data_IF_708737928117
#
_entry.id   IF_708737928117
#
_cell.length_a   1.000
_cell.length_b   1.000
_cell.length_c   1.000
_cell.angle_alpha   90.00
_cell.angle_beta   90.00
_cell.angle_gamma   90.00
#
_symmetry.space_group_name_H-M   'P 1'
#
loop_
_entity.id
_entity.type
_entity.pdbx_description
1 polymer ?
#
# COMPACT_ATOMS: atom_id res chain seq x y z
N UNK A 1 1.57 -70.05 -12.18
CA UNK A 1 2.35 -70.14 -13.12
C UNK A 1 2.19 -69.42 -14.19
N UNK A 2 1.79 -68.71 -15.03
CA UNK A 2 2.66 -67.21 -14.92
C UNK A 2 2.00 -66.69 -16.07
N UNK A 3 2.55 -64.77 -15.32
CA UNK A 3 2.30 -63.84 -15.69
C UNK A 3 1.29 -63.55 -17.09
N UNK A 4 0.37 -62.35 -17.22
CA UNK A 4 0.37 -61.14 -16.89
C UNK A 4 0.94 -60.35 -18.74
N UNK A 5 0.60 -60.80 -19.15
CA UNK A 5 0.81 -59.39 -20.26
C UNK A 5 0.08 -58.21 -20.59
N UNK A 6 -0.08 -56.93 -19.90
CA UNK A 6 -0.56 -55.52 -20.03
C UNK A 6 -0.89 -54.94 -21.73
N UNK A 7 -2.16 -54.34 -21.64
CA UNK A 7 -2.47 -53.25 -22.39
C UNK A 7 -2.23 -52.66 -23.82
N UNK A 8 -2.73 -52.75 -24.58
CA UNK A 8 -3.26 -51.03 -24.94
C UNK A 8 -4.77 -50.73 -25.52
N UNK A 9 -5.48 -49.99 -24.96
CA UNK A 9 -6.76 -49.62 -26.01
C UNK A 9 -6.73 -48.96 -26.71
N UNK A 10 -7.61 -49.09 -27.62
CA UNK A 10 -8.22 -48.39 -28.72
C UNK A 10 -7.97 -46.46 -28.94
N UNK A 11 -6.89 -46.21 -29.74
CA UNK A 11 -7.70 -44.91 -30.27
C UNK A 11 -9.11 -44.83 -30.63
N UNK A 12 -9.81 -44.04 -29.89
CA UNK A 12 -10.86 -43.58 -30.40
C UNK A 12 -11.15 -42.04 -30.09
N UNK A 13 -10.66 -41.01 -30.93
CA UNK A 13 -11.17 -39.66 -31.06
C UNK A 13 -12.81 -39.45 -31.36
N UNK A 14 -13.43 -39.77 -30.56
CA UNK A 14 -14.84 -39.02 -30.88
C UNK A 14 -15.16 -37.84 -29.93
N UNK A 15 -15.22 -36.70 -30.77
CA UNK A 15 -16.07 -35.20 -30.44
C UNK A 15 -16.87 -35.15 -29.19
N UNK A 16 -16.87 -34.66 -28.15
CA UNK A 16 -17.82 -34.01 -27.30
C UNK A 16 -17.65 -32.05 -27.57
N UNK A 17 -18.47 -31.86 -28.29
CA UNK A 17 -18.40 -30.17 -28.36
C UNK A 17 -19.86 -30.03 -26.89
N UNK A 18 -18.83 -29.04 -25.77
CA UNK A 18 -20.14 -28.14 -25.67
C UNK A 18 -21.05 -28.63 -24.37
N UNK A 19 -20.78 -28.91 -23.30
CA UNK A 19 -21.46 -27.99 -22.43
C UNK A 19 -20.87 -26.59 -22.04
N UNK A 20 -21.06 -25.54 -22.21
CA UNK A 20 -20.62 -24.27 -21.99
C UNK A 20 -20.71 -23.80 -20.65
N UNK A 21 -19.62 -24.55 -19.59
CA UNK A 21 -18.90 -24.71 -18.57
C UNK A 21 -18.56 -23.09 -18.46
N UNK A 22 -19.48 -22.19 -17.99
CA UNK A 22 -18.79 -20.69 -18.16
C UNK A 22 -17.67 -20.83 -16.94
N UNK A 23 -16.29 -21.07 -17.71
CA UNK A 23 -16.07 -21.34 -16.29
C UNK A 23 -15.33 -19.81 -15.15
N UNK A 24 -15.60 -18.90 -15.71
CA UNK A 24 -16.23 -17.87 -15.03
C UNK A 24 -14.91 -16.92 -14.95
N UNK A 25 -13.80 -17.43 -15.66
CA UNK A 25 -12.54 -17.40 -15.72
C UNK A 25 -11.75 -17.94 -15.01
N UNK A 26 -12.16 -18.90 -14.04
CA UNK A 26 -11.42 -19.77 -13.50
C UNK A 26 -10.20 -20.55 -13.82
N UNK A 27 -9.56 -20.49 -15.19
CA UNK A 27 -8.88 -20.79 -15.38
C UNK A 27 -7.57 -19.85 -15.89
N UNK A 28 -8.54 -18.74 -16.13
CA UNK A 28 -7.45 -17.17 -15.94
C UNK A 28 -6.52 -17.44 -14.67
N UNK A 29 -7.15 -17.54 -13.30
CA UNK A 29 -6.93 -17.32 -12.63
C UNK A 29 -5.79 -18.23 -11.89
N UNK A 30 -6.13 -19.54 -12.15
CA UNK A 30 -4.55 -20.58 -12.20
C UNK A 30 -3.99 -20.49 -12.54
N UNK A 31 -3.38 -19.78 -13.52
CA UNK A 31 -2.27 -19.09 -14.23
C UNK A 31 -1.57 -17.71 -14.09
N UNK A 32 -2.58 -17.21 -13.29
CA UNK A 32 -1.76 -16.17 -12.16
C UNK A 32 -0.91 -16.39 -11.02
N UNK A 33 -0.83 -18.01 -10.63
CA UNK A 33 -0.02 -18.45 -9.66
C UNK A 33 1.19 -19.37 -10.43
N UNK A 34 1.37 -19.40 -12.08
CA UNK A 34 2.35 -20.28 -12.87
C UNK A 34 3.71 -19.77 -12.69
N UNK A 35 4.41 -19.93 -12.58
CA UNK A 35 6.35 -19.95 -12.50
C UNK A 35 6.33 -19.45 -13.85
N UNK A 36 6.65 -17.90 -13.92
CA UNK A 36 7.24 -17.54 -15.06
C UNK A 36 8.87 -16.54 -14.63
N UNK A 37 9.47 -16.87 -15.56
CA UNK A 37 10.68 -16.49 -15.51
C UNK A 37 10.77 -14.71 -15.41
N UNK A 38 11.33 -13.95 -14.64
CA UNK A 38 11.91 -12.23 -14.52
C UNK A 38 12.10 -12.14 -15.97
N UNK A 39 11.66 -10.80 -16.52
CA UNK A 39 12.70 -10.78 -17.52
C UNK A 39 13.11 -9.44 -17.31
N UNK A 40 14.53 -9.64 -17.93
CA UNK A 40 15.62 -8.46 -17.28
C UNK A 40 15.64 -7.27 -18.69
N UNK A 41 15.06 -6.19 -18.32
CA UNK A 41 15.00 -5.02 -19.26
C UNK A 41 16.13 -4.60 -19.20
N UNK A 42 16.39 -3.70 -20.52
CA UNK A 42 18.01 -3.43 -20.28
C UNK A 42 18.11 -2.34 -19.30
N UNK A 43 19.56 -2.50 -19.22
CA UNK A 43 19.90 -1.37 -17.88
C UNK A 43 19.99 0.17 -18.34
N UNK A 44 20.18 0.64 -19.43
CA UNK A 44 20.09 2.17 -20.01
C UNK A 44 19.11 2.77 -19.67
N UNK A 45 17.62 1.77 -19.81
CA UNK A 45 16.58 2.10 -19.19
C UNK A 45 16.15 2.27 -17.91
N UNK A 46 16.66 1.81 -16.98
CA UNK A 46 16.37 1.38 -15.47
C UNK A 46 17.33 2.74 -14.79
N UNK A 47 18.23 3.03 -15.40
CA UNK A 47 18.93 4.36 -14.54
C UNK A 47 18.42 5.87 -14.87
N UNK A 48 18.33 5.43 -15.86
CA UNK A 48 17.10 6.61 -16.68
C UNK A 48 15.70 6.93 -15.83
N UNK A 49 15.27 5.65 -15.50
CA UNK A 49 13.65 5.67 -14.65
C UNK A 49 14.26 6.41 -13.17
N UNK A 50 15.07 5.50 -12.96
CA UNK A 50 15.59 5.78 -11.49
C UNK A 50 16.08 7.15 -11.09
N UNK A 51 16.56 7.57 -11.99
CA UNK A 51 17.11 9.16 -11.71
C UNK A 51 15.98 9.97 -11.67
N UNK A 52 14.81 9.59 -11.85
CA UNK A 52 13.91 10.52 -12.57
C UNK A 52 12.66 10.67 -11.61
N UNK A 53 12.70 8.96 -10.80
CA UNK A 53 12.11 8.75 -8.85
C UNK A 53 12.66 9.35 -7.99
N UNK A 54 14.26 9.57 -7.95
CA UNK A 54 15.60 9.84 -6.75
C UNK A 54 15.08 11.60 -7.43
N UNK A 55 14.97 12.53 -8.63
CA UNK A 55 15.25 13.44 -8.25
C UNK A 55 13.77 14.04 -7.69
N UNK A 56 12.16 13.18 -7.86
CA UNK A 56 10.63 13.82 -7.34
C UNK A 56 10.93 13.14 -5.93
N UNK A 57 11.20 12.21 -5.03
CA UNK A 57 11.59 11.92 -3.87
C UNK A 57 12.51 13.23 -3.21
N UNK A 58 13.81 13.41 -3.37
CA UNK A 58 14.53 14.86 -2.69
C UNK A 58 13.63 15.76 -2.58
N UNK A 59 13.10 16.12 -3.70
CA UNK A 59 11.87 17.82 -3.76
C UNK A 59 11.19 17.81 -2.58
N UNK A 60 10.59 16.36 -2.64
CA UNK A 60 8.93 16.23 -1.93
C UNK A 60 9.52 15.99 -0.09
N UNK A 61 10.62 15.70 -0.09
CA UNK A 61 11.63 14.95 1.49
C UNK A 61 11.93 16.25 2.01
N UNK A 62 12.65 17.55 0.70
CA UNK A 62 13.18 18.62 1.78
C UNK A 62 12.36 19.68 1.70
N UNK A 63 11.29 19.69 1.43
CA UNK A 63 9.78 20.68 2.09
C UNK A 63 9.19 20.04 2.94
N UNK A 64 9.06 18.90 3.08
CA UNK A 64 8.73 17.97 4.38
C UNK A 64 9.70 18.26 5.25
N UNK A 65 10.90 17.82 5.11
CA UNK A 65 11.95 18.13 6.64
C UNK A 65 11.57 19.68 6.60
N UNK A 66 11.62 20.82 5.97
CA UNK A 66 11.49 22.44 6.00
C UNK A 66 10.33 22.40 6.93
N UNK A 67 9.09 21.79 6.78
CA UNK A 67 7.82 22.08 7.56
C UNK A 67 8.05 21.32 9.18
N UNK A 68 8.56 20.26 9.03
CA UNK A 68 8.79 19.47 10.17
C UNK A 68 9.58 20.23 11.01
N UNK A 69 10.96 21.00 10.76
CA UNK A 69 11.83 21.55 11.23
C UNK A 69 11.12 22.81 12.46
N UNK A 70 10.23 23.93 11.56
CA UNK A 70 9.14 24.66 11.98
C UNK A 70 8.40 23.78 13.05
N UNK A 71 7.53 22.83 12.98
CA UNK A 71 6.86 21.99 13.85
C UNK A 71 7.59 21.41 14.62
N UNK A 72 8.66 21.08 15.05
CA UNK A 72 9.20 20.75 15.56
C UNK A 72 10.03 21.94 16.73
N UNK A 73 10.09 23.23 16.65
CA UNK A 73 10.41 24.39 17.35
C UNK A 73 9.24 24.78 18.11
N UNK A 74 8.20 24.46 17.72
CA UNK A 74 6.64 24.53 19.01
C UNK A 74 6.79 23.93 19.71
N UNK A 75 7.40 24.17 20.82
CA UNK A 75 6.90 23.97 22.73
C UNK A 75 5.83 23.70 22.85
N UNK A 76 5.15 22.45 22.83
CA UNK A 76 4.00 22.11 23.04
C UNK A 76 3.49 21.97 24.62
N UNK A 77 3.19 22.68 25.28
CA UNK A 77 2.35 21.95 27.08
C UNK A 77 2.28 20.65 27.11
N UNK A 78 2.46 20.08 28.14
CA UNK A 78 1.77 18.90 28.62
C UNK A 78 0.22 19.16 28.67
N UNK A 79 0.48 20.33 29.75
CA UNK A 79 -1.07 20.53 30.35
C UNK A 79 -1.87 20.95 29.34
N UNK A 80 -1.88 21.24 28.20
CA UNK A 80 -2.29 21.63 26.79
C UNK A 80 -2.79 20.90 26.02
N UNK A 81 -1.99 19.86 26.12
CA UNK A 81 -2.42 18.18 25.60
C UNK A 81 -3.63 17.60 26.62
N UNK A 82 -2.94 17.92 27.78
CA UNK A 82 -4.03 17.24 28.58
C UNK A 82 -5.60 17.51 28.46
N UNK A 83 -5.94 19.18 28.60
CA UNK A 83 -6.90 20.04 28.45
C UNK A 83 -7.79 19.36 27.22
N UNK A 84 -7.15 19.44 26.29
CA UNK A 84 -7.40 18.87 24.30
C UNK A 84 -8.13 17.43 24.79
N UNK A 85 -7.38 16.57 25.37
CA UNK A 85 -7.76 15.18 25.57
C UNK A 85 -9.19 14.95 26.21
N UNK A 86 -8.87 15.84 27.38
CA UNK A 86 -10.21 15.72 28.44
C UNK A 86 -11.35 16.54 27.80
N UNK A 87 -11.27 17.16 26.99
CA UNK A 87 -12.39 18.32 26.76
C UNK A 87 -12.98 17.65 25.53
N UNK A 88 -11.70 17.11 24.34
CA UNK A 88 -12.53 16.51 23.23
C UNK A 88 -12.30 15.07 23.27
N UNK A 89 -12.19 14.39 23.93
CA UNK A 89 -11.78 12.98 24.14
C UNK A 89 -10.55 12.56 22.90
N UNK A 90 -10.36 13.39 22.22
CA UNK A 90 -9.69 12.65 20.94
C UNK A 90 -7.82 11.85 21.40
N UNK A 91 -7.76 11.32 20.86
CA UNK A 91 -6.36 10.50 21.15
C UNK A 91 -5.05 11.50 21.06
N UNK A 92 -4.08 11.01 21.99
CA UNK A 92 -3.09 12.02 22.50
C UNK A 92 -2.49 12.36 21.16
N UNK A 93 -2.28 11.16 20.31
CA UNK A 93 -1.47 11.36 18.77
C UNK A 93 -1.93 12.70 18.23
N UNK A 94 -3.50 12.62 18.03
CA UNK A 94 -4.08 13.43 17.41
C UNK A 94 -3.89 14.80 17.89
N UNK A 95 -4.19 14.21 19.30
CA UNK A 95 -4.24 16.46 20.50
C UNK A 95 -3.22 17.14 20.28
N UNK A 96 -1.65 16.05 20.28
CA UNK A 96 -0.52 16.45 19.81
C UNK A 96 -0.69 17.23 18.33
N UNK A 97 -0.54 16.35 17.81
CA UNK A 97 -0.31 16.75 16.14
C UNK A 97 -1.27 18.17 16.10
N UNK A 98 -2.99 18.15 16.34
CA UNK A 98 -3.64 19.95 16.43
C UNK A 98 -2.95 20.70 17.25
N UNK A 99 -2.04 20.43 18.12
CA UNK A 99 -1.00 21.31 18.94
C UNK A 99 -0.12 21.95 18.15
N UNK A 100 0.40 20.91 17.26
CA UNK A 100 1.72 21.14 16.65
C UNK A 100 1.62 21.96 15.63
N UNK A 101 -0.06 21.87 14.96
CA UNK A 101 -0.37 22.56 13.56
C UNK A 101 -0.87 24.06 14.29
N UNK A 102 -1.02 23.95 15.29
CA UNK A 102 -1.31 25.21 16.05
C UNK A 102 -0.39 26.01 16.16
N UNK A 103 1.35 25.43 16.55
CA UNK A 103 2.17 26.12 17.08
C UNK A 103 1.81 26.49 18.46
N UNK A 104 1.48 25.24 19.26
CA UNK A 104 0.99 25.45 20.21
C UNK A 104 -0.21 26.52 21.23
N UNK A 105 -0.95 26.93 20.93
CA UNK A 105 -2.70 27.59 20.58
C UNK A 105 -3.02 26.79 21.06
N UNK A 106 -4.09 26.71 22.68
CA UNK A 106 -4.61 25.86 22.48
C UNK A 106 -6.15 26.21 22.17
N UNK A 107 -6.12 27.69 22.41
CA UNK A 107 -7.39 27.85 21.43
C UNK A 107 -7.69 27.77 20.12
N UNK A 108 -6.83 27.69 19.72
CA UNK A 108 -7.02 27.68 17.96
C UNK A 108 -7.03 26.52 17.74
N UNK A 109 -6.54 25.35 18.06
CA UNK A 109 -6.39 23.75 18.32
C UNK A 109 -7.81 23.66 18.85
N UNK A 110 -7.98 24.00 19.88
CA UNK A 110 -10.39 24.05 20.43
C UNK A 110 -11.06 23.85 19.28
N UNK A 111 -10.56 25.34 18.66
CA UNK A 111 -11.31 25.86 17.35
C UNK A 111 -11.37 24.70 16.38
N UNK A 112 -10.14 24.15 16.13
CA UNK A 112 -9.97 23.57 15.03
C UNK A 112 -11.01 22.12 15.24
N UNK A 113 -10.96 21.91 16.15
CA UNK A 113 -11.04 20.47 16.59
C UNK A 113 -12.56 21.07 16.34
N UNK A 114 -12.93 21.64 16.96
CA UNK A 114 -14.72 22.03 16.84
C UNK A 114 -15.18 22.05 15.45
N UNK A 115 -14.84 22.77 14.87
CA UNK A 115 -15.18 23.08 13.38
C UNK A 115 -14.29 22.32 12.51
N UNK A 116 -13.87 21.17 12.75
CA UNK A 116 -13.35 19.88 11.44
C UNK A 116 -14.62 19.11 11.94
#
# INVERSE_FOLDING_TARGET
MDESDLDKPQDNKGQKKSARQHDGGAADLEKVTDYEEERVVLSQDITGAINKIDNRRSKEEAERQAKERELAKVSIKKEDVEVLIKETEIPRTRAERILRENKGDLVSALRQVINS
#
